data_IF_477774207806
#
_entry.id   IF_477774207806
#
_cell.length_a   1.000
_cell.length_b   1.000
_cell.length_c   1.000
_cell.angle_alpha   90.00
_cell.angle_beta   90.00
_cell.angle_gamma   90.00
#
_symmetry.space_group_name_H-M   'P 1'
#
loop_
_entity.id
_entity.type
_entity.pdbx_description
1 polymer ?
#
# COMPACT_ATOMS: atom_id res chain seq x y z
N UNK A 1 32.08 -10.25 -28.92
CA UNK A 1 30.96 -10.27 -28.19
C UNK A 1 30.99 -11.10 -27.49
N UNK A 2 31.12 -10.98 -26.02
CA UNK A 2 31.14 -12.33 -24.92
C UNK A 2 29.50 -11.79 -24.31
N UNK A 3 28.66 -12.74 -24.24
CA UNK A 3 27.10 -12.74 -23.85
C UNK A 3 27.32 -13.31 -22.32
N UNK A 4 27.38 -12.80 -21.33
CA UNK A 4 27.06 -13.56 -20.14
C UNK A 4 25.67 -13.63 -19.38
N UNK A 5 25.19 -15.13 -19.29
CA UNK A 5 23.66 -14.96 -18.62
C UNK A 5 24.27 -14.13 -17.27
N UNK A 6 22.94 -13.60 -17.03
CA UNK A 6 22.61 -12.48 -15.74
C UNK A 6 23.13 -13.92 -14.72
N UNK A 7 23.99 -13.58 -13.74
CA UNK A 7 24.59 -14.08 -12.53
C UNK A 7 24.34 -13.63 -11.65
N UNK A 8 23.54 -14.27 -10.42
CA UNK A 8 23.04 -13.31 -9.29
C UNK A 8 24.27 -12.59 -8.50
N UNK A 9 25.42 -13.36 -9.02
CA UNK A 9 27.18 -12.90 -8.68
C UNK A 9 27.76 -11.97 -9.19
N UNK A 10 28.32 -10.42 -8.87
CA UNK A 10 28.58 -9.73 -9.18
C UNK A 10 30.46 -10.06 -9.43
N UNK A 11 30.42 -10.70 -8.96
CA UNK A 11 31.87 -11.34 -8.54
C UNK A 11 32.43 -12.27 -10.10
N UNK A 12 31.84 -13.12 -10.92
CA UNK A 12 31.96 -12.88 -12.13
C UNK A 12 32.58 -12.61 -13.26
N UNK A 13 32.29 -11.06 -12.94
CA UNK A 13 32.15 -9.88 -13.94
C UNK A 13 33.71 -9.06 -13.88
N UNK A 14 34.33 -9.74 -12.80
CA UNK A 14 35.47 -9.39 -12.27
C UNK A 14 36.90 -9.73 -13.28
N UNK A 15 37.56 -8.68 -13.78
CA UNK A 15 38.64 -9.21 -14.46
C UNK A 15 38.58 -9.04 -15.80
N UNK A 16 37.48 -9.12 -16.68
CA UNK A 16 37.32 -8.85 -18.08
C UNK A 16 37.63 -7.24 -18.32
N UNK A 17 37.91 -6.76 -19.61
CA UNK A 17 38.21 -5.25 -20.15
C UNK A 17 37.10 -5.70 -21.25
N UNK A 18 36.49 -4.10 -20.98
CA UNK A 18 35.41 -4.08 -22.21
C UNK A 18 35.13 -2.61 -22.49
N UNK A 19 35.37 -2.56 -24.19
CA UNK A 19 34.95 -0.81 -24.69
C UNK A 19 32.79 -0.52 -24.38
N UNK A 20 32.29 -1.93 -24.37
CA UNK A 20 31.15 -1.59 -23.98
C UNK A 20 30.32 -2.67 -23.27
N UNK A 21 29.72 -2.27 -22.73
CA UNK A 21 28.96 -3.40 -21.64
C UNK A 21 27.35 -3.22 -22.08
N UNK A 22 26.36 -3.51 -22.24
CA UNK A 22 25.34 -3.39 -22.40
C UNK A 22 24.29 -4.49 -21.21
N UNK A 23 23.42 -4.08 -20.75
CA UNK A 23 22.41 -4.73 -19.95
C UNK A 23 21.17 -4.34 -20.26
N UNK A 24 20.48 -5.86 -20.50
CA UNK A 24 19.19 -5.60 -21.08
C UNK A 24 18.46 -6.27 -19.76
N UNK A 25 17.10 -6.07 -19.93
CA UNK A 25 16.31 -5.49 -18.81
C UNK A 25 16.64 -5.94 -17.43
N UNK A 26 17.33 -4.66 -17.54
CA UNK A 26 17.81 -4.22 -16.24
C UNK A 26 16.89 -4.28 -15.07
N UNK A 27 15.71 -3.62 -15.04
CA UNK A 27 15.37 -3.91 -13.58
C UNK A 27 14.42 -4.82 -13.02
N UNK A 28 14.69 -6.33 -13.87
CA UNK A 28 14.38 -7.68 -13.60
C UNK A 28 15.70 -8.36 -13.13
N UNK A 29 16.98 -7.54 -12.95
CA UNK A 29 18.28 -8.33 -12.70
C UNK A 29 18.53 -8.39 -10.71
N UNK A 30 18.44 -9.44 -10.05
CA UNK A 30 18.29 -9.60 -8.75
C UNK A 30 19.76 -8.49 -8.46
N UNK A 31 20.21 -8.08 -7.82
CA UNK A 31 21.26 -7.09 -7.23
C UNK A 31 21.86 -6.79 -7.92
N UNK A 32 21.20 -5.76 -9.11
CA UNK A 32 21.94 -5.03 -10.02
C UNK A 32 22.94 -3.85 -10.12
N UNK A 33 22.77 -3.52 -8.44
CA UNK A 33 23.81 -2.40 -7.90
C UNK A 33 25.05 -3.05 -7.75
N UNK A 34 25.11 -3.88 -7.08
CA UNK A 34 26.02 -4.71 -7.26
C UNK A 34 27.14 -5.41 -8.42
N UNK A 35 25.95 -5.59 -9.29
CA UNK A 35 26.62 -6.13 -10.30
C UNK A 35 27.08 -4.79 -11.10
N UNK A 36 26.26 -3.54 -11.33
CA UNK A 36 27.36 -2.64 -11.91
C UNK A 36 28.31 -1.49 -11.29
N UNK A 37 28.38 -2.11 -10.02
CA UNK A 37 29.63 -1.71 -9.00
C UNK A 37 30.26 -2.74 -9.13
N UNK A 38 30.18 -4.25 -9.44
CA UNK A 38 31.41 -4.83 -9.96
C UNK A 38 31.99 -4.72 -12.16
N UNK A 39 31.64 -4.23 -12.25
CA UNK A 39 31.28 -3.67 -13.77
C UNK A 39 32.38 -2.49 -14.28
N UNK A 40 31.82 -1.35 -12.64
CA UNK A 40 33.02 -0.33 -12.82
C UNK A 40 34.07 -0.22 -13.11
N UNK A 41 35.26 -0.77 -12.54
CA UNK A 41 36.79 -1.47 -12.78
C UNK A 41 36.86 -1.75 -14.82
N UNK A 42 36.17 -2.70 -14.81
CA UNK A 42 35.98 -3.05 -16.31
C UNK A 42 36.02 -2.15 -17.23
N UNK A 43 34.66 -0.97 -17.10
CA UNK A 43 35.14 0.03 -17.93
C UNK A 43 36.20 1.40 -17.86
N UNK A 44 36.69 1.32 -16.72
CA UNK A 44 37.55 2.55 -16.51
C UNK A 44 39.18 2.51 -16.93
N UNK A 45 39.35 1.04 -17.54
CA UNK A 45 40.56 0.86 -18.23
C UNK A 45 40.76 2.35 -19.72
N UNK A 46 39.35 2.09 -20.37
CA UNK A 46 39.12 3.15 -21.37
C UNK A 46 37.94 3.86 -21.51
N UNK A 47 38.68 5.22 -21.99
CA UNK A 47 37.98 6.69 -21.58
C UNK A 47 36.70 6.50 -22.17
N UNK A 48 36.47 5.85 -23.17
CA UNK A 48 35.63 5.82 -24.18
C UNK A 48 34.48 4.42 -23.72
N UNK A 49 34.85 3.95 -23.33
CA UNK A 49 33.95 2.96 -22.66
C UNK A 49 32.39 2.96 -22.19
N UNK A 50 31.54 2.43 -22.64
CA UNK A 50 30.29 2.50 -22.70
C UNK A 50 29.09 1.36 -21.51
N UNK A 51 28.63 1.84 -20.43
CA UNK A 51 27.21 0.76 -20.31
C UNK A 51 26.00 1.62 -20.69
N UNK A 52 25.14 0.48 -21.47
CA UNK A 52 24.02 0.96 -21.66
C UNK A 52 23.02 -0.15 -21.09
N UNK A 53 22.25 0.84 -20.67
CA UNK A 53 21.19 -0.10 -19.96
C UNK A 53 19.69 -0.18 -20.77
N UNK A 54 19.31 -1.75 -20.97
CA UNK A 54 17.53 -1.41 -21.51
C UNK A 54 16.64 -1.89 -20.83
N UNK A 55 15.32 -1.59 -20.68
CA UNK A 55 14.68 -2.18 -19.69
C UNK A 55 13.09 -1.66 -19.84
N UNK A 56 12.12 -2.05 -19.93
CA UNK A 56 11.06 -2.00 -19.65
C UNK A 56 10.98 -1.73 -17.91
N UNK A 57 10.09 -0.57 -17.70
CA UNK A 57 9.95 -0.17 -16.16
C UNK A 57 9.25 -1.39 -15.04
N UNK A 58 10.04 -1.56 -13.94
CA UNK A 58 9.09 -2.08 -12.54
C UNK A 58 8.81 -1.91 -11.81
N UNK A 59 9.44 -0.68 -11.00
CA UNK A 59 9.13 -0.21 -10.26
C UNK A 59 9.59 1.15 -9.60
N UNK A 60 9.08 1.91 -8.68
CA UNK A 60 10.07 3.49 -8.54
C UNK A 60 11.14 3.10 -7.88
N UNK A 61 11.24 1.62 -6.59
CA UNK A 61 12.49 1.42 -5.97
C UNK A 61 13.37 0.60 -6.72
N UNK A 62 13.42 0.21 -7.72
CA UNK A 62 14.00 -0.59 -8.62
C UNK A 62 15.33 0.44 -8.89
N UNK A 63 16.64 -0.01 -8.47
CA UNK A 63 17.95 0.78 -8.55
C UNK A 63 17.99 1.69 -10.07
N UNK A 64 17.34 1.09 -11.15
CA UNK A 64 17.29 1.66 -12.71
C UNK A 64 16.80 2.96 -11.93
N UNK A 65 15.35 3.20 -11.85
CA UNK A 65 15.01 4.28 -11.61
C UNK A 65 15.52 5.44 -10.77
N UNK A 66 16.45 4.66 -9.64
CA UNK A 66 16.79 5.64 -9.09
C UNK A 66 18.40 6.38 -10.00
N UNK A 67 18.44 5.31 -10.34
CA UNK A 67 20.03 5.44 -11.70
C UNK A 67 18.99 6.75 -12.91
N UNK A 68 18.70 6.30 -13.20
CA UNK A 68 17.51 7.60 -14.03
C UNK A 68 17.13 8.71 -14.01
N UNK A 69 16.47 8.57 -12.60
CA UNK A 69 16.17 10.38 -12.08
C UNK A 69 18.25 10.86 -11.89
N UNK A 70 19.44 10.19 -11.25
CA UNK A 70 19.78 11.23 -11.48
C UNK A 70 20.90 11.14 -12.84
N UNK A 71 20.44 10.60 -13.92
CA UNK A 71 20.98 10.56 -14.88
C UNK A 71 20.17 11.48 -15.75
N UNK A 72 19.11 12.04 -15.88
CA UNK A 72 18.18 12.85 -16.33
C UNK A 72 19.18 14.31 -16.37
N UNK A 73 19.37 14.48 -15.35
CA UNK A 73 19.78 15.90 -15.21
C UNK A 73 21.68 16.18 -15.27
N UNK A 74 22.08 14.70 -15.73
CA UNK A 74 23.83 14.75 -15.65
C UNK A 74 23.83 14.50 -17.08
N UNK A 75 24.87 15.39 -18.15
CA UNK A 75 24.67 15.18 -19.67
C UNK A 75 25.87 14.28 -19.82
N UNK A 76 26.39 13.38 -19.18
CA UNK A 76 27.16 11.78 -19.66
C UNK A 76 26.36 11.28 -19.33
N UNK A 77 24.86 11.74 -19.40
CA UNK A 77 24.21 10.24 -19.61
C UNK A 77 23.15 10.63 -21.12
N UNK A 78 22.58 9.58 -21.61
CA UNK A 78 21.80 9.60 -22.59
C UNK A 78 20.63 8.93 -22.04
N UNK A 79 19.33 9.56 -21.95
CA UNK A 79 18.37 8.78 -21.36
C UNK A 79 17.05 8.42 -22.71
N UNK A 80 17.05 8.08 -23.42
CA UNK A 80 15.45 7.80 -24.33
C UNK A 80 14.59 6.81 -23.41
N UNK A 81 12.97 7.42 -23.79
CA UNK A 81 11.66 6.57 -23.41
C UNK A 81 11.13 6.52 -24.89
N UNK A 82 10.96 5.41 -25.24
CA UNK A 82 9.85 5.09 -26.38
C UNK A 82 8.50 4.08 -26.22
N UNK A 83 7.57 4.52 -26.17
CA UNK A 83 6.30 4.33 -25.66
C UNK A 83 5.48 3.66 -27.05
N UNK A 84 4.75 2.46 -27.17
CA UNK A 84 4.07 1.91 -27.94
C UNK A 84 3.62 2.88 -29.09
N UNK A 85 3.41 3.75 -28.36
CA UNK A 85 2.62 5.27 -29.26
C UNK A 85 3.03 5.89 -30.28
N UNK A 86 4.83 5.96 -29.69
CA UNK A 86 5.67 6.34 -30.02
C UNK A 86 5.87 6.04 -31.34
N UNK A 87 6.25 4.30 -31.15
CA UNK A 87 6.66 3.53 -32.20
C UNK A 87 5.48 3.46 -33.02
N UNK A 88 4.50 3.43 -32.93
CA UNK A 88 3.03 3.66 -34.54
C UNK A 88 3.22 4.60 -35.12
N UNK A 89 3.90 5.78 -34.36
CA UNK A 89 3.96 6.62 -34.85
C UNK A 89 4.93 6.83 -35.97
N UNK A 90 5.87 6.10 -35.69
CA UNK A 90 7.76 5.66 -36.35
C UNK A 90 7.14 4.79 -37.44
N UNK A 91 6.27 4.08 -37.63
CA UNK A 91 5.92 3.03 -38.54
C UNK A 91 5.85 1.86 -38.00
N UNK A 92 5.77 1.17 -36.74
CA UNK A 92 5.83 0.36 -35.94
C UNK A 92 4.05 -0.97 -36.47
N UNK A 93 3.86 -1.46 -36.69
CA UNK A 93 2.48 -1.59 -37.64
C UNK A 93 2.67 -3.05 -36.52
N UNK A 94 1.05 -2.70 -35.43
CA UNK A 94 0.87 -3.13 -34.46
C UNK A 94 -0.61 -3.16 -33.91
N UNK A 95 -1.23 -4.32 -34.14
CA UNK A 95 -2.79 -4.22 -33.42
C UNK A 95 -2.87 -3.78 -32.30
N UNK A 96 -3.05 -2.58 -31.76
CA UNK A 96 -3.11 -2.25 -29.73
C UNK A 96 -4.74 -2.69 -29.59
N UNK A 97 -5.59 -3.01 -30.21
CA UNK A 97 -6.54 -4.08 -29.43
C UNK A 97 -6.24 -5.96 -29.39
N UNK A 98 -5.43 -6.09 -30.11
CA UNK A 98 -4.86 -7.27 -30.01
C UNK A 98 -4.22 -7.53 -28.56
N UNK A 99 -3.73 -6.29 -28.89
CA UNK A 99 -2.37 -6.02 -27.47
C UNK A 99 -2.93 -5.84 -26.22
N UNK A 100 -4.22 -5.31 -26.42
CA UNK A 100 -4.95 -4.66 -25.04
C UNK A 100 -5.38 -6.37 -24.71
N UNK A 101 -6.00 -6.92 -25.73
CA UNK A 101 -6.62 -8.67 -25.29
C UNK A 101 -5.52 -9.75 -24.64
N UNK A 102 -4.15 -9.11 -24.75
CA UNK A 102 -2.93 -10.32 -24.70
C UNK A 102 -2.63 -9.66 -22.79
N UNK A 103 -2.96 -8.30 -23.06
CA UNK A 103 -2.47 -7.83 -21.17
C UNK A 103 -3.24 -6.88 -20.68
N UNK A 104 -4.62 -7.12 -20.90
CA UNK A 104 -5.72 -6.93 -20.12
C UNK A 104 -5.48 -6.28 -19.00
N UNK A 105 -4.61 -5.87 -18.38
CA UNK A 105 -4.19 -5.45 -17.19
C UNK A 105 -3.80 -4.08 -17.08
N UNK A 106 -4.67 -3.04 -16.96
CA UNK A 106 -4.00 -1.57 -17.51
C UNK A 106 -2.83 -0.99 -16.56
N UNK A 107 -2.71 -1.62 -15.46
CA UNK A 107 -1.37 -1.29 -15.13
C UNK A 107 0.03 -1.81 -15.78
N UNK A 108 -0.24 -3.18 -16.48
CA UNK A 108 0.75 -3.76 -16.77
C UNK A 108 1.23 -3.22 -18.26
N UNK A 109 -0.32 -3.34 -18.95
CA UNK A 109 -0.12 -2.44 -20.23
C UNK A 109 0.56 -1.23 -19.95
N UNK A 110 0.35 -0.03 -18.89
CA UNK A 110 1.11 0.83 -18.98
C UNK A 110 2.56 0.92 -18.65
N UNK A 111 2.95 -0.12 -17.59
CA UNK A 111 4.45 -0.47 -17.54
C UNK A 111 4.96 -1.22 -18.99
N UNK A 112 4.35 -2.17 -19.75
CA UNK A 112 5.32 -2.78 -20.99
C UNK A 112 5.27 -1.93 -22.12
N UNK A 113 4.26 -1.37 -22.42
CA UNK A 113 3.63 -0.55 -23.88
C UNK A 113 3.48 0.66 -23.28
N UNK A 114 3.82 1.65 -22.29
CA UNK A 114 3.96 2.78 -22.39
C UNK A 114 4.96 3.43 -21.61
N UNK A 115 5.67 2.40 -20.74
CA UNK A 115 6.88 2.92 -20.49
C UNK A 115 6.63 3.92 -18.75
N UNK A 116 5.68 3.17 -18.37
CA UNK A 116 5.29 4.27 -16.87
C UNK A 116 5.93 3.28 -15.61
N UNK A 117 6.47 4.46 -15.27
CA UNK A 117 6.61 3.69 -13.81
C UNK A 117 5.95 3.92 -12.39
N UNK A 118 5.27 2.46 -12.79
CA UNK A 118 4.27 2.63 -11.56
C UNK A 118 5.36 2.40 -10.09
N UNK A 119 4.39 3.30 -9.34
CA UNK A 119 4.84 3.02 -7.99
C UNK A 119 4.47 1.75 -7.66
N UNK A 120 5.62 0.95 -7.47
CA UNK A 120 5.31 -0.53 -6.60
C UNK A 120 4.38 -1.31 -7.84
N UNK A 121 5.03 -2.32 -8.59
CA UNK A 121 4.57 -2.99 -9.43
C UNK A 121 4.27 -4.18 -8.08
N UNK A 122 2.53 -4.15 -7.50
CA UNK A 122 3.10 -5.35 -5.96
C UNK A 122 2.77 -4.08 -5.10
N UNK A 123 2.91 -2.93 -4.41
CA UNK A 123 2.90 -1.84 -3.47
C UNK A 123 1.31 -2.12 -3.05
N UNK A 124 1.46 -2.25 -1.81
CA UNK A 124 -0.19 -2.01 -1.04
C UNK A 124 -0.88 -0.80 -1.53
N UNK A 125 0.14 0.17 -1.59
CA UNK A 125 -0.61 1.81 -2.14
C UNK A 125 0.63 2.56 -2.26
N UNK A 126 0.08 3.44 -3.02
CA UNK A 126 1.49 4.45 -3.81
C UNK A 126 1.34 5.18 -2.67
N UNK A 127 2.54 5.77 -2.24
CA UNK A 127 3.19 6.68 -1.20
C UNK A 127 2.98 8.49 -1.63
N UNK A 128 2.53 8.62 -3.12
CA UNK A 128 1.93 9.65 -3.16
C UNK A 128 0.56 9.70 -3.12
N UNK A 129 -0.36 9.22 -2.93
CA UNK A 129 -1.81 8.79 -2.44
C UNK A 129 -1.97 8.96 -1.11
N UNK A 130 -1.17 8.83 -0.09
CA UNK A 130 -1.26 9.34 0.99
C UNK A 130 -1.51 10.75 2.01
N UNK A 131 -2.09 11.06 2.75
CA UNK A 131 -2.41 12.65 3.03
C UNK A 131 -2.19 12.67 4.55
N UNK A 132 -0.94 13.54 4.67
CA UNK A 132 -0.20 13.97 6.08
C UNK A 132 -0.54 15.12 6.39
N UNK A 133 -0.73 15.40 7.97
CA UNK A 133 -1.18 16.67 8.27
C UNK A 133 -0.82 16.52 9.35
N UNK A 134 0.24 17.92 9.85
CA UNK A 134 0.99 18.43 11.46
C UNK A 134 -0.04 18.69 12.02
N UNK A 135 -1.12 19.29 12.09
CA UNK A 135 -2.63 20.04 12.62
C UNK A 135 -3.63 18.41 12.59
N UNK A 136 -4.40 18.27 13.51
CA UNK A 136 -5.09 17.23 13.88
C UNK A 136 -6.24 17.89 13.06
N UNK A 137 -6.80 17.59 11.98
CA UNK A 137 -8.00 17.97 11.89
C UNK A 137 -9.12 19.00 12.50
N UNK A 138 -9.35 20.11 12.46
CA UNK A 138 -10.35 20.90 12.85
C UNK A 138 -12.39 20.55 12.89
N UNK A 139 -12.49 19.28 12.38
CA UNK A 139 -13.29 18.57 12.45
C UNK A 139 -13.78 17.52 13.71
N UNK A 140 -14.66 17.75 14.47
CA UNK A 140 -15.12 17.26 15.48
C UNK A 140 -14.90 15.71 15.79
N UNK A 141 -14.19 15.29 16.47
CA UNK A 141 -14.05 13.85 16.54
C UNK A 141 -15.39 13.28 17.23
N UNK A 142 -15.76 11.79 16.66
CA UNK A 142 -17.16 11.93 16.95
C UNK A 142 -16.85 10.25 17.26
N UNK A 143 -15.61 9.41 17.13
CA UNK A 143 -14.98 8.28 17.98
C UNK A 143 -13.62 8.35 17.57
N UNK A 144 -13.29 7.43 18.83
CA UNK A 144 -11.85 6.67 18.22
C UNK A 144 -11.74 5.26 18.42
N UNK A 145 -10.95 4.65 17.92
CA UNK A 145 -10.82 3.20 17.49
C UNK A 145 -9.15 2.87 17.82
N UNK A 146 -9.25 1.32 18.29
CA UNK A 146 -7.92 1.34 18.84
C UNK A 146 -7.76 -0.64 17.38
N UNK A 147 -6.27 -0.27 17.23
CA UNK A 147 -5.68 -1.42 16.60
C UNK A 147 -4.72 -1.77 17.64
N UNK A 148 -4.22 -3.49 17.89
CA UNK A 148 -3.30 -3.32 18.49
C UNK A 148 -2.50 -4.90 17.94
N UNK A 149 -1.46 -4.58 17.90
CA UNK A 149 -0.21 -5.82 17.20
C UNK A 149 0.45 -6.02 18.38
N UNK A 150 -0.02 -7.21 18.54
CA UNK A 150 0.99 -7.74 19.75
C UNK A 150 2.41 -8.74 19.32
N UNK A 151 3.22 -7.94 19.29
CA UNK A 151 4.73 -8.61 19.03
C UNK A 151 4.94 -9.65 20.45
N UNK A 152 5.76 -10.53 20.11
CA UNK A 152 6.28 -11.45 21.15
C UNK A 152 7.49 -10.63 21.98
N UNK A 153 8.04 -11.19 23.04
CA UNK A 153 9.22 -10.69 23.96
C UNK A 153 10.48 -10.17 23.26
N UNK A 154 10.76 -10.94 22.21
CA UNK A 154 11.63 -10.62 20.98
C UNK A 154 11.29 -9.04 20.21
N UNK A 155 10.12 -8.84 19.75
CA UNK A 155 9.33 -8.23 18.51
C UNK A 155 9.07 -7.27 18.95
N UNK A 156 8.63 -6.22 18.09
CA UNK A 156 7.88 -5.06 18.38
C UNK A 156 6.48 -5.41 18.36
N UNK A 157 5.86 -4.55 19.16
CA UNK A 157 4.11 -4.07 19.61
C UNK A 157 4.08 -2.96 19.13
N UNK A 158 2.82 -2.95 18.10
CA UNK A 158 2.25 -1.47 18.14
C UNK A 158 1.05 -1.45 18.35
N UNK A 159 0.73 -0.27 18.62
CA UNK A 159 -0.77 0.22 19.52
C UNK A 159 -1.13 1.66 18.50
N UNK A 160 -2.16 1.62 17.58
CA UNK A 160 -2.77 2.61 16.64
C UNK A 160 -3.80 3.02 17.27
N UNK A 161 -3.82 4.38 17.37
CA UNK A 161 -5.52 5.26 17.69
C UNK A 161 -6.01 5.68 15.84
N UNK A 162 -6.82 5.51 16.23
CA UNK A 162 -7.66 6.25 15.19
C UNK A 162 -9.03 6.87 15.38
N UNK A 163 -9.17 8.00 14.81
CA UNK A 163 -10.20 9.21 15.10
C UNK A 163 -11.14 9.09 13.81
N UNK A 164 -12.26 8.99 14.21
CA UNK A 164 -13.52 8.89 13.36
C UNK A 164 -13.81 10.45 13.25
N UNK A 165 -13.90 11.08 11.89
CA UNK A 165 -14.59 12.73 12.00
C UNK A 165 -15.66 12.56 11.82
N UNK A 166 -16.76 14.05 12.54
CA UNK A 166 -17.99 13.96 11.88
C UNK A 166 -18.33 14.26 10.23
N UNK A 167 -17.59 13.87 9.42
CA UNK A 167 -17.55 14.36 8.01
C UNK A 167 -17.12 13.08 7.36
N UNK A 168 -16.86 11.96 8.24
CA UNK A 168 -16.41 10.65 7.78
C UNK A 168 -15.62 10.77 7.49
N UNK A 169 -14.41 11.30 7.26
CA UNK A 169 -13.38 10.73 7.24
C UNK A 169 -12.29 10.36 8.54
N UNK A 170 -10.84 9.73 8.63
CA UNK A 170 -10.49 9.24 9.46
C UNK A 170 -9.26 10.10 9.68
N UNK A 171 -8.70 10.00 10.77
CA UNK A 171 -6.97 10.24 11.28
C UNK A 171 -6.89 9.65 12.15
N UNK A 172 -5.56 9.37 11.63
CA UNK A 172 -4.31 7.89 12.59
C UNK A 172 -3.71 9.20 13.16
N UNK A 173 -4.30 8.81 14.39
CA UNK A 173 -3.64 10.52 15.22
C UNK A 173 -2.02 9.76 15.59
N UNK A 174 -1.68 8.69 16.52
CA UNK A 174 -0.61 7.98 16.66
C UNK A 174 -0.38 6.55 16.69
N UNK A 175 0.83 6.16 16.75
CA UNK A 175 0.87 4.72 16.84
C UNK A 175 2.25 4.55 18.13
N UNK A 176 1.52 3.92 19.10
CA UNK A 176 2.41 3.91 19.96
C UNK A 176 3.10 2.90 20.00
N UNK A 177 4.86 2.75 19.39
CA UNK A 177 5.38 0.92 19.25
C UNK A 177 6.28 1.25 20.53
N UNK A 178 6.24 -0.38 21.37
CA UNK A 178 7.03 -0.92 21.87
C UNK A 178 8.07 -2.05 21.70
N UNK A 179 9.50 -1.74 22.31
CA UNK A 179 10.12 -3.20 22.04
C UNK A 179 10.45 -3.68 23.09
N UNK A 180 10.75 -5.08 22.81
CA UNK A 180 11.25 -5.95 23.82
C UNK A 180 10.66 -6.07 25.12
N UNK A 181 8.57 -5.55 25.26
CA UNK A 181 8.47 -4.90 26.45
C UNK A 181 7.18 -6.37 26.80
N UNK A 182 7.08 -6.84 28.17
CA UNK A 182 7.15 -8.00 28.93
C UNK A 182 4.75 -7.54 28.62
N UNK A 183 4.55 -8.56 28.47
CA UNK A 183 3.56 -8.40 28.20
C UNK A 183 2.51 -7.70 29.44
N UNK A 184 2.64 -8.02 30.71
CA UNK A 184 2.09 -7.04 31.63
C UNK A 184 1.91 -5.25 31.07
N UNK A 185 3.50 -5.36 30.98
CA UNK A 185 3.66 -4.03 30.70
C UNK A 185 2.69 -3.18 29.65
N UNK A 186 3.18 -4.04 28.51
CA UNK A 186 1.69 -4.21 27.06
C UNK A 186 0.41 -3.20 27.53
N UNK A 187 -0.14 -4.69 28.33
CA UNK A 187 -0.76 -4.60 29.12
C UNK A 187 -1.83 -2.92 29.67
N UNK A 188 -0.18 -2.72 30.48
CA UNK A 188 -0.38 -1.52 31.41
C UNK A 188 -0.48 -0.29 30.48
N UNK A 189 0.55 -0.30 29.30
CA UNK A 189 0.42 0.42 28.62
C UNK A 189 -1.16 1.09 27.89
N UNK A 190 -1.69 -0.04 27.39
CA UNK A 190 -2.99 0.04 26.95
C UNK A 190 -4.13 -0.06 27.43
N UNK A 191 -3.81 0.10 28.92
CA UNK A 191 -4.87 0.68 29.93
C UNK A 191 -4.87 2.17 29.94
N UNK A 192 -3.78 2.75 29.97
CA UNK A 192 -3.16 4.26 29.86
C UNK A 192 -3.70 4.96 28.89
N UNK A 193 -3.47 4.18 27.90
CA UNK A 193 -4.08 4.84 26.72
C UNK A 193 -5.57 4.60 26.06
N UNK A 194 -6.15 3.17 26.70
CA UNK A 194 -7.86 3.75 26.93
C UNK A 194 -8.01 5.23 27.78
N UNK A 195 -7.56 4.76 28.75
CA UNK A 195 -7.96 5.67 29.68
C UNK A 195 -8.19 7.24 29.20
N UNK A 196 -6.96 7.75 28.24
CA UNK A 196 -6.48 8.78 27.36
C UNK A 196 -7.54 9.27 26.50
N UNK A 197 -7.78 8.37 25.77
CA UNK A 197 -8.45 7.81 24.20
C UNK A 197 -10.01 7.88 24.52
N UNK A 198 -10.18 6.86 25.29
CA UNK A 198 -11.76 6.24 25.48
C UNK A 198 -12.18 5.86 24.45
N UNK A 199 -11.28 4.77 23.85
CA UNK A 199 -11.65 4.20 22.91
C UNK A 199 -12.84 3.48 22.62
N UNK A 200 -13.40 3.71 21.30
CA UNK A 200 -15.31 3.39 21.11
C UNK A 200 -15.36 1.56 20.95
N UNK A 201 -13.94 1.45 20.65
CA UNK A 201 -13.91 -0.31 20.24
C UNK A 201 -12.27 -0.25 19.34
N UNK A 202 -11.77 -1.80 19.95
CA UNK A 202 -10.61 -1.85 18.93
C UNK A 202 -10.37 -3.55 18.98
N UNK A 203 -9.73 -3.83 17.81
CA UNK A 203 -9.20 -5.32 17.96
C UNK A 203 -7.28 -4.78 18.09
N UNK A 204 -7.06 -6.49 19.05
CA UNK A 204 -6.11 -6.96 19.47
C UNK A 204 -5.76 -7.91 18.34
N UNK A 205 -4.74 -8.39 17.92
CA UNK A 205 -4.49 -9.15 16.70
C UNK A 205 -4.51 -10.42 18.13
N UNK A 206 -4.91 -11.60 18.00
CA UNK A 206 -5.46 -12.73 18.49
C UNK A 206 -4.96 -14.11 17.86
N UNK A 207 -3.56 -14.24 17.34
CA UNK A 207 -2.78 -15.21 16.90
C UNK A 207 -1.97 -15.98 17.59
N UNK A 208 -1.61 -16.89 18.04
CA UNK A 208 -0.64 -17.47 18.14
C UNK A 208 -0.88 -16.88 19.89
N UNK A 209 0.28 -16.30 20.71
CA UNK A 209 0.22 -15.64 21.77
C UNK A 209 -0.80 -14.57 22.15
N UNK A 210 -1.09 -13.66 20.93
CA UNK A 210 -2.02 -12.68 21.13
C UNK A 210 -3.79 -12.78 21.53
N UNK A 211 -3.44 -14.05 21.41
CA UNK A 211 -5.10 -15.02 22.10
C UNK A 211 -5.21 -14.38 23.85
N UNK A 212 -4.25 -14.79 24.82
CA UNK A 212 -4.15 -14.85 26.27
C UNK A 212 -4.42 -13.11 26.13
N UNK A 213 -3.69 -12.60 25.42
CA UNK A 213 -3.51 -11.15 25.81
C UNK A 213 -4.72 -10.23 25.18
N UNK A 214 -5.77 -10.68 24.07
CA UNK A 214 -6.86 -9.82 23.91
C UNK A 214 -8.24 -10.56 24.74
N UNK A 215 -7.64 -11.52 25.53
CA UNK A 215 -8.58 -11.75 26.32
C UNK A 215 -8.68 -11.06 27.77
N UNK A 216 -7.42 -10.89 28.40
CA UNK A 216 -6.97 -9.88 29.35
C UNK A 216 -7.19 -8.53 28.87
N UNK A 217 -6.77 -8.15 28.15
CA UNK A 217 -7.53 -6.68 27.11
C UNK A 217 -8.96 -6.36 27.22
N UNK A 218 -9.69 -7.81 27.18
CA UNK A 218 -11.42 -7.44 27.03
C UNK A 218 -11.53 -7.38 28.73
N UNK A 219 -11.04 -7.88 29.32
CA UNK A 219 -11.45 -8.38 31.10
C UNK A 219 -11.00 -7.71 31.69
N UNK A 220 -9.59 -6.54 31.25
CA UNK A 220 -8.92 -5.78 32.88
C UNK A 220 -9.08 -4.53 31.93
N UNK A 221 -8.92 -4.03 30.58
CA UNK A 221 -9.01 -2.57 29.90
C UNK A 221 -10.31 -2.41 29.60
N UNK A 222 -10.86 -2.73 28.77
CA UNK A 222 -12.30 -2.75 28.36
C UNK A 222 -12.98 -3.69 27.56
N UNK A 223 -14.06 -3.78 27.53
CA UNK A 223 -15.13 -5.31 26.72
C UNK A 223 -15.17 -4.51 25.24
N UNK A 224 -14.71 -3.40 25.08
CA UNK A 224 -14.95 -2.47 23.49
C UNK A 224 -13.63 -3.28 22.93
N UNK A 225 -12.57 -3.72 23.70
CA UNK A 225 -11.34 -4.51 22.85
C UNK A 225 -11.42 -5.73 22.74
N UNK A 226 -11.58 -5.84 21.44
CA UNK A 226 -11.68 -7.67 21.27
C UNK A 226 -10.34 -8.24 20.69
N UNK A 227 -10.52 -9.26 20.44
CA UNK A 227 -9.44 -9.96 19.58
C UNK A 227 -10.05 -10.20 18.52
N UNK A 228 -8.57 -10.12 17.57
CA UNK A 228 -9.00 -10.14 15.95
C UNK A 228 -8.47 -11.34 15.27
N UNK A 229 -8.73 -12.75 14.76
CA UNK A 229 -7.72 -13.29 14.72
C UNK A 229 -7.77 -13.30 12.98
N UNK A 230 -6.45 -13.33 12.42
CA UNK A 230 -6.34 -13.09 11.00
C UNK A 230 -6.44 -14.37 10.35
N UNK A 231 -7.14 -14.50 9.54
CA UNK A 231 -7.27 -15.68 8.68
C UNK A 231 -7.36 -15.20 7.12
N UNK A 232 -7.43 -16.32 6.20
CA UNK A 232 -6.72 -15.50 4.82
C UNK A 232 -7.89 -15.58 4.01
N UNK A 233 -9.45 -15.44 4.42
CA UNK A 233 -10.53 -14.91 4.39
C UNK A 233 -11.01 -13.28 4.68
N UNK A 234 -10.05 -13.12 5.51
CA UNK A 234 -10.61 -11.64 6.14
C UNK A 234 -9.71 -11.04 5.62
N UNK A 235 -7.99 -11.16 5.37
CA UNK A 235 -7.15 -10.40 5.70
C UNK A 235 -7.35 -9.72 4.35
N UNK A 236 -7.07 -9.92 2.98
CA UNK A 236 -7.76 -8.81 1.73
C UNK A 236 -8.95 -7.79 2.00
N UNK A 237 -9.77 -8.30 2.47
CA UNK A 237 -11.00 -7.52 3.03
C UNK A 237 -10.89 -5.98 3.75
N UNK A 238 -9.92 -6.76 4.99
CA UNK A 238 -9.36 -5.55 5.59
C UNK A 238 -8.64 -4.60 5.06
N UNK A 239 -7.66 -5.20 4.55
CA UNK A 239 -6.66 -4.20 3.95
C UNK A 239 -7.06 -3.70 3.01
N UNK A 240 -7.93 -4.38 2.10
CA UNK A 240 -8.51 -3.50 0.95
C UNK A 240 -9.56 -1.99 1.32
N UNK A 241 -10.27 -2.66 2.40
CA UNK A 241 -11.16 -1.50 3.35
C UNK A 241 -9.98 -0.07 3.63
N UNK A 242 -8.85 -0.20 3.96
CA UNK A 242 -7.79 0.60 4.36
C UNK A 242 -7.38 1.27 3.29
N UNK A 243 -6.92 0.23 1.75
CA UNK A 243 -7.17 0.90 0.65
C UNK A 243 -7.88 1.94 -0.09
N UNK A 244 -9.34 1.23 0.36
CA UNK A 244 -10.55 2.29 -0.18
C UNK A 244 -10.31 3.54 0.74
N UNK A 245 -10.19 3.91 1.83
CA UNK A 245 -10.52 5.34 2.26
C UNK A 245 -8.96 6.19 2.25
N UNK A 246 -7.85 5.51 1.91
CA UNK A 246 -6.84 6.09 1.40
C UNK A 246 -6.98 6.73 -0.16
N UNK A 247 -7.62 5.82 -1.21
CA UNK A 247 -8.00 5.93 -2.56
C UNK A 247 -9.21 7.09 -2.27
N UNK A 248 -9.73 7.24 -1.49
CA UNK A 248 -10.89 7.95 -1.11
C UNK A 248 -10.75 9.36 -0.82
N UNK A 249 -9.44 9.16 -0.56
CA UNK A 249 -8.83 10.61 0.51
C UNK A 249 -9.17 10.76 2.09
N UNK A 250 -10.03 9.97 2.14
CA UNK A 250 -10.84 9.88 3.98
C UNK A 250 -9.79 9.38 5.20
N UNK A 251 -8.89 9.09 4.56
CA UNK A 251 -7.43 8.74 5.57
C UNK A 251 -6.71 9.65 5.82
N UNK A 252 -6.26 10.85 6.58
CA UNK A 252 -5.13 11.86 7.14
C UNK A 252 -4.49 10.67 8.11
N UNK A 253 -2.70 10.52 7.96
CA UNK A 253 -2.11 10.15 8.65
C UNK A 253 -1.52 11.56 9.70
N UNK A 254 -1.05 11.69 10.78
CA UNK A 254 -0.15 12.72 11.76
C UNK A 254 0.79 12.97 11.07
N UNK A 255 1.70 13.67 10.36
CA UNK A 255 2.95 14.29 10.05
C UNK A 255 4.45 13.33 10.47
N UNK A 256 4.10 13.36 11.98
CA UNK A 256 5.22 12.46 12.78
C UNK A 256 5.26 10.97 12.48
N UNK A 257 3.89 10.67 11.52
CA UNK A 257 4.00 9.22 11.33
C UNK A 257 4.29 8.90 9.75
N UNK A 258 4.87 10.10 9.08
CA UNK A 258 4.97 9.89 7.76
C UNK A 258 5.79 8.78 7.14
N UNK A 259 6.80 8.99 8.04
CA UNK A 259 8.27 8.30 7.52
C UNK A 259 8.02 6.31 8.20
N UNK A 260 7.45 6.58 8.97
CA UNK A 260 6.95 5.23 9.68
C UNK A 260 6.05 4.67 8.59
N UNK A 261 5.03 5.01 8.55
CA UNK A 261 3.55 4.28 7.50
C UNK A 261 4.29 4.18 6.37
N UNK A 262 5.03 5.16 5.20
CA UNK A 262 5.38 4.80 4.45
C UNK A 262 6.40 3.96 4.21
N UNK A 263 7.00 3.44 4.60
CA UNK A 263 8.21 2.55 5.03
C UNK A 263 7.57 1.15 5.07
N UNK A 264 6.67 1.10 6.23
CA UNK A 264 5.92 -0.03 6.67
C UNK A 264 4.70 -0.45 5.19
N UNK A 265 4.47 0.23 4.53
CA UNK A 265 3.06 0.23 3.34
C UNK A 265 3.95 -0.31 2.25
N UNK A 266 5.74 0.05 2.08
CA UNK A 266 5.68 -0.83 0.99
C UNK A 266 6.56 -1.60 1.18
N UNK A 267 6.06 -2.25 2.19
CA UNK A 267 7.10 -3.85 2.67
C UNK A 267 5.71 -4.61 2.62
N UNK A 268 4.56 -3.90 2.18
CA UNK A 268 3.25 -4.88 1.66
C UNK A 268 3.24 -5.34 -0.04
N UNK A 269 2.77 -6.24 0.07
CA UNK A 269 3.33 -6.76 -1.31
C UNK A 269 1.60 -7.17 -1.63
N UNK A 270 0.99 -6.44 -2.79
CA UNK A 270 0.23 -7.10 -3.72
C UNK A 270 0.06 -7.84 -4.19
N UNK A 271 0.03 -9.53 -4.59
CA UNK A 271 0.06 -10.61 -5.27
C UNK A 271 -1.32 -10.98 -5.88
N UNK A 272 -1.21 -10.82 -7.59
CA UNK A 272 -2.51 -11.29 -8.08
C UNK A 272 -2.02 -13.43 -8.48
N UNK A 273 -3.15 -14.11 -7.79
CA UNK A 273 -3.09 -15.43 -7.56
C UNK A 273 -2.94 -15.58 -9.18
N UNK A 274 -2.61 -17.07 -9.10
CA UNK A 274 -3.07 -17.64 -10.89
C UNK A 274 -4.91 -17.95 -11.37
N UNK A 275 -5.32 -17.67 -10.00
CA UNK A 275 -7.01 -17.46 -10.36
C UNK A 275 -7.87 -16.22 -10.42
N UNK A 276 -6.54 -15.44 -10.13
CA UNK A 276 -6.91 -13.89 -10.40
C UNK A 276 -7.33 -13.06 -9.04
N UNK A 277 -7.18 -14.19 -8.02
CA UNK A 277 -7.49 -13.44 -6.35
C UNK A 277 -6.16 -12.44 -6.23
N UNK A 278 -6.74 -11.68 -5.67
CA UNK A 278 -5.70 -10.29 -4.68
C UNK A 278 -5.60 -11.17 -3.73
N UNK A 279 -3.90 -11.12 -3.35
CA UNK A 279 -3.64 -11.47 -1.69
C UNK A 279 -2.47 -10.05 -1.42
N UNK A 280 -2.26 -10.08 -0.59
CA UNK A 280 -1.72 -9.03 0.45
C UNK A 280 -0.76 -9.92 0.97
N UNK A 281 0.71 -9.73 1.06
CA UNK A 281 1.72 -10.67 1.46
C UNK A 281 2.55 -9.37 2.12
N UNK A 282 3.09 -9.75 3.86
CA UNK A 282 3.63 -8.87 4.56
C UNK A 282 5.61 -9.05 4.16
N UNK A 283 6.34 -8.44 3.10
CA UNK A 283 7.67 -8.70 2.83
C UNK A 283 8.13 -8.37 4.31
N UNK A 284 9.35 -9.60 4.56
CA UNK A 284 10.54 -9.43 5.60
C UNK A 284 11.15 -8.87 5.19
N UNK A 285 11.44 -7.94 5.82
CA UNK A 285 13.01 -6.89 6.09
C UNK A 285 13.25 -6.64 7.42
N UNK A 286 14.68 -6.28 7.35
CA UNK A 286 15.55 -6.32 8.89
C UNK A 286 14.51 -5.13 9.79
N UNK A 287 14.02 -4.57 8.92
CA UNK A 287 13.23 -3.29 10.29
C UNK A 287 11.88 -4.12 10.42
N UNK A 288 11.24 -5.53 10.93
CA UNK A 288 10.33 -6.13 11.41
C UNK A 288 9.44 -6.51 10.75
N UNK A 289 8.39 -6.90 10.78
CA UNK A 289 7.07 -7.26 10.22
C UNK A 289 5.68 -6.06 10.44
N UNK A 290 5.51 -5.34 9.44
CA UNK A 290 4.39 -3.99 9.13
C UNK A 290 3.96 -3.91 10.34
N UNK A 291 4.15 -3.89 11.40
CA UNK A 291 3.42 -3.87 12.88
C UNK A 291 2.67 -2.94 12.87
N UNK A 292 3.02 -1.65 12.48
CA UNK A 292 2.37 -0.30 12.88
C UNK A 292 1.17 -0.34 11.55
N UNK A 293 1.85 -0.85 10.40
CA UNK A 293 0.15 -0.50 9.56
C UNK A 293 -0.89 -2.40 10.11
N UNK A 294 -0.21 -3.39 10.69
CA UNK A 294 -1.32 -4.19 11.13
C UNK A 294 -2.42 -3.59 12.09
N UNK A 295 -1.70 -2.67 13.13
CA UNK A 295 -1.80 -1.67 14.31
C UNK A 295 -3.26 -0.72 13.59
N UNK A 296 -2.90 -0.21 12.43
CA UNK A 296 -3.83 1.02 11.45
C UNK A 296 -4.77 -0.15 10.93
N UNK A 297 -4.53 -1.14 10.09
CA UNK A 297 -5.51 -1.88 9.71
C UNK A 297 -6.72 -2.20 10.61
N UNK A 298 -6.25 -3.00 11.81
CA UNK A 298 -7.30 -3.11 13.13
C UNK A 298 -7.88 -2.07 13.56
N UNK A 299 -7.33 -0.61 13.98
CA UNK A 299 -8.18 0.30 14.40
C UNK A 299 -9.19 0.45 12.88
N UNK A 300 -9.35 0.66 11.62
CA UNK A 300 -9.82 0.91 10.84
C UNK A 300 -11.06 0.00 10.89
N UNK A 301 -10.82 -1.32 10.76
CA UNK A 301 -11.52 -2.65 10.59
C UNK A 301 -12.48 -2.50 11.95
N UNK A 302 -11.86 -2.03 12.93
CA UNK A 302 -12.52 -1.68 14.68
C UNK A 302 -13.15 -0.89 14.01
N UNK A 303 -13.32 0.17 13.56
CA UNK A 303 -14.49 1.17 13.01
C UNK A 303 -15.38 1.00 12.08
N UNK A 304 -15.19 0.02 10.77
CA UNK A 304 -16.04 -0.45 9.69
C UNK A 304 -17.02 -1.73 10.61
N UNK A 305 -16.23 -2.08 12.06
CA UNK A 305 -17.50 -3.30 12.30
C UNK A 305 -18.24 -2.43 13.62
N UNK A 306 -17.93 -1.09 14.12
CA UNK A 306 -18.99 -1.11 15.06
C UNK A 306 -18.65 0.52 14.86
N UNK A 307 -19.71 0.65 13.41
CA UNK A 307 -20.12 2.03 13.43
C UNK A 307 -21.14 2.94 14.36
N UNK A 308 -20.04 3.70 15.07
CA UNK A 308 -21.38 4.80 15.76
C UNK A 308 -22.67 5.16 15.01
N UNK A 309 -24.01 4.62 15.58
CA UNK A 309 -24.62 4.95 15.30
C UNK A 309 -25.29 6.20 15.06
N UNK A 310 -24.90 6.87 14.33
CA UNK A 310 -25.48 7.87 14.19
C UNK A 310 -27.30 7.99 12.96
N UNK A 311 -27.93 8.17 13.54
CA UNK A 311 -29.03 8.60 13.44
C UNK A 311 -29.17 9.91 12.63
N UNK A 312 -29.13 9.37 11.52
CA UNK A 312 -29.13 10.92 10.07
C UNK A 312 -30.65 11.46 10.24
N UNK A 313 -30.75 12.29 10.65
CA UNK A 313 -31.76 13.14 10.76
C UNK A 313 -32.29 12.83 9.48
N UNK A 314 -33.79 12.18 9.78
CA UNK A 314 -34.46 11.83 8.17
C UNK A 314 -35.36 12.90 7.93
N UNK A 315 -34.36 14.26 6.96
CA UNK A 315 -35.01 14.98 6.25
C UNK A 315 -34.00 14.89 4.98
N UNK A 316 -33.54 14.19 4.29
CA UNK A 316 -33.11 14.50 2.95
C UNK A 316 -34.20 13.99 2.14
N UNK A 317 -35.26 14.95 1.56
CA UNK A 317 -36.43 14.98 0.43
C UNK A 317 -35.77 14.88 -0.76
N UNK A 318 -35.32 13.54 -1.49
CA UNK A 318 -34.59 14.38 -2.56
C UNK A 318 -35.98 14.71 -3.65
N UNK A 319 -35.67 16.08 -3.71
CA UNK A 319 -36.02 16.60 -4.80
C UNK A 319 -35.65 16.31 -6.14
N UNK A 320 -36.78 15.66 -6.91
CA UNK A 320 -36.29 14.73 -8.23
C UNK A 320 -36.10 15.83 -9.33
N UNK A 321 -35.31 16.21 -9.71
CA UNK A 321 -35.51 17.23 -10.84
C UNK A 321 -36.08 17.42 -11.82
N UNK A 322 -37.76 16.27 -11.85
CA UNK A 322 -38.10 16.07 -13.13
C UNK A 322 -39.61 16.06 -12.48
N UNK A 323 -40.22 16.99 -13.01
CA UNK A 323 -41.70 17.66 -12.58
C UNK A 323 -42.84 16.36 -12.61
N UNK A 324 -43.75 16.64 -11.48
CA UNK A 324 -45.07 15.90 -12.10
C UNK A 324 -45.66 16.21 -13.17
N UNK A 325 -46.09 14.47 -13.67
CA UNK A 325 -46.74 14.25 -14.58
C UNK A 325 -48.25 14.06 -14.24
N UNK A 326 -49.12 14.34 -14.56
CA UNK A 326 -50.55 14.10 -14.14
C UNK A 326 -50.99 12.99 -13.85
N UNK A 327 -51.70 12.87 -12.69
CA UNK A 327 -52.45 12.05 -12.24
C UNK A 327 -54.25 11.64 -13.29
N UNK A 328 -53.82 10.72 -13.82
CA UNK A 328 -55.41 9.89 -13.99
C UNK A 328 -56.23 9.02 -13.23
N UNK A 329 -56.96 9.37 -12.89
CA UNK A 329 -58.52 8.83 -12.30
C UNK A 329 -58.65 7.97 -13.00
N UNK A 330 -59.12 6.68 -12.26
CA UNK A 330 -59.97 5.85 -13.05
C UNK A 330 -61.26 5.60 -11.47
N UNK A 331 -61.83 6.05 -11.25
CA UNK A 331 -63.49 5.72 -10.93
C UNK A 331 -63.72 4.30 -11.59
N UNK A 332 -64.09 3.32 -10.63
CA UNK A 332 -64.72 2.18 -11.54
C UNK A 332 -64.86 1.34 -10.44
N UNK A 333 -66.37 1.05 -9.90
CA UNK A 333 -66.99 0.24 -9.10
C UNK A 333 -67.20 -1.09 -9.87
N UNK A 334 -67.37 -2.12 -9.48
CA UNK A 334 -67.69 -2.90 -10.15
C UNK A 334 -67.79 -4.33 -9.39
N UNK A 335 -69.01 -4.60 -8.23
CA UNK A 335 -69.52 -6.12 -7.57
C UNK A 335 -69.60 -6.52 -8.53
N UNK A 336 -69.74 -8.09 -8.53
CA UNK A 336 -70.85 -8.96 -8.63
C UNK A 336 -70.31 -10.18 -8.45
N UNK A 337 -70.53 -11.24 -7.91
CA UNK A 337 -70.67 -12.60 -7.70
C UNK A 337 -69.63 -13.41 -7.11
#
# INVERSE_FOLDING_TARGET
MLSLPGSTDGANLRGYTAQCVAIDEACFIPHLDEIITGIGPTLTRDPNAELILTTTPAGKNSPVYKMLQSAMDDPDWYCQRTTIHEAIKQGLKVDLKALHSLCPDPDKFAQEYECKWLSEFGSFIDSELLVFSDDKPQVKVRAKYCGYDVGGTGDRTAIATVCELEDGTYFLEDIVILKKTPYTEQLHVLKQLHNINNWSSGYVDSQGIGNPIAEFASKQVSSRIQGFAWSASNKTPVLEHCRGLILDRKLVIAEHLKELIISEFQNIEKIVTEDGKVKYVAGHNENGHSDSASALFLALWAAHDNPTSFALPTTYVRKSPFGSYGSWGSNGSGRLM
#
